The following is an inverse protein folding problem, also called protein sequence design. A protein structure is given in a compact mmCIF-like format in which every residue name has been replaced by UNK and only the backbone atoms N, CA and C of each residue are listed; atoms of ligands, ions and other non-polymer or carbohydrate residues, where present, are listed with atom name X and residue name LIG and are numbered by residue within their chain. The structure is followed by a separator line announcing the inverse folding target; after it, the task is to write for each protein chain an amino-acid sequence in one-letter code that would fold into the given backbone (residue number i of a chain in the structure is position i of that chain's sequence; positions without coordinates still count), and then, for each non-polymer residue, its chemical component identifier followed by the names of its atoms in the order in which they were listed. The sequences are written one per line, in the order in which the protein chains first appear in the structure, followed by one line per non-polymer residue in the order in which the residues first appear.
data_IF_364742969265
#
_entry.id   IF_364742969265
#
_cell.length_a   1.000
_cell.length_b   1.000
_cell.length_c   1.000
_cell.angle_alpha   90.00
_cell.angle_beta   90.00
_cell.angle_gamma   90.00
#
_symmetry.space_group_name_H-M   'P 1'
#
loop_
_entity.id
_entity.type
_entity.pdbx_description
1 polymer ?
#
# COMPACT_ATOMS: atom_id res chain seq x y z
N UNK A 1 -26.48 -0.46 -6.43
CA UNK A 1 -26.71 -0.40 -5.01
C UNK A 1 -27.39 0.18 -4.21
N UNK A 2 -28.33 -0.36 -2.94
CA UNK A 2 -29.85 -0.04 -2.45
C UNK A 2 -28.72 1.02 -1.44
N UNK A 3 -27.21 1.05 -1.33
CA UNK A 3 -26.68 2.54 -0.30
C UNK A 3 -26.49 3.41 -0.74
N UNK A 4 -27.29 4.04 -1.90
CA UNK A 4 -26.93 5.54 -2.35
C UNK A 4 -27.12 6.33 -1.47
N UNK A 5 -27.85 6.26 -0.75
CA UNK A 5 -28.83 7.11 0.33
C UNK A 5 -27.63 7.96 1.49
N UNK A 6 -26.51 6.60 2.31
CA UNK A 6 -25.84 6.76 2.80
C UNK A 6 -24.68 7.46 2.63
N UNK A 7 -23.90 7.15 1.18
CA UNK A 7 -23.04 7.30 0.46
C UNK A 7 -22.61 9.29 0.69
N UNK A 8 -23.54 9.99 0.60
CA UNK A 8 -23.67 11.53 0.46
C UNK A 8 -23.75 12.19 2.03
N UNK A 9 -23.85 11.07 3.20
CA UNK A 9 -23.47 11.48 4.21
C UNK A 9 -21.74 11.08 4.81
N UNK A 10 -21.39 10.20 4.37
CA UNK A 10 -20.29 9.52 4.21
C UNK A 10 -18.89 10.69 3.66
N UNK A 11 -19.49 10.63 2.41
CA UNK A 11 -18.55 11.66 1.47
C UNK A 11 -18.73 13.54 1.63
N UNK A 12 -19.94 13.77 2.44
CA UNK A 12 -19.72 15.15 3.00
C UNK A 12 -20.67 15.89 1.95
N UNK A 13 -21.56 15.05 0.95
CA UNK A 13 -22.26 15.91 0.11
C UNK A 13 -23.57 16.23 0.85
N UNK A 14 -23.96 15.83 1.75
CA UNK A 14 -25.23 16.37 2.52
C UNK A 14 -25.00 16.98 4.18
N UNK A 15 -24.37 17.90 4.08
CA UNK A 15 -24.18 18.87 5.18
C UNK A 15 -24.73 18.99 6.15
N UNK A 16 -25.08 19.00 7.54
CA UNK A 16 -26.15 19.44 8.00
C UNK A 16 -26.38 21.20 8.19
N UNK A 17 -25.60 21.87 7.70
CA UNK A 17 -25.53 23.21 7.41
C UNK A 17 -26.73 22.93 5.98
N UNK A 18 -26.72 22.55 5.42
CA UNK A 18 -27.66 22.59 3.44
C UNK A 18 -28.99 22.60 4.16
N UNK A 19 -29.44 21.52 5.19
CA UNK A 19 -31.11 20.94 5.57
C UNK A 19 -31.78 22.14 5.88
N UNK A 20 -31.98 23.51 6.06
CA UNK A 20 -32.32 24.62 6.73
C UNK A 20 -32.65 24.37 8.39
N UNK A 21 -33.18 24.91 8.79
CA UNK A 21 -33.56 25.24 10.36
C UNK A 21 -34.77 24.51 10.63
N UNK A 22 -35.04 23.71 9.81
CA UNK A 22 -36.18 22.23 10.22
C UNK A 22 -35.65 21.13 11.06
N UNK A 23 -36.50 21.22 12.34
CA UNK A 23 -36.30 20.11 13.33
C UNK A 23 -35.87 18.80 13.04
N UNK A 24 -37.34 18.76 12.16
CA UNK A 24 -37.72 17.25 11.41
C UNK A 24 -36.09 16.45 10.20
N UNK A 25 -35.89 17.42 9.44
CA UNK A 25 -34.80 17.29 8.80
C UNK A 25 -33.38 17.24 9.90
N UNK A 26 -33.22 17.68 10.82
CA UNK A 26 -31.66 17.91 11.52
C UNK A 26 -31.46 16.21 11.73
N UNK A 27 -33.06 15.97 12.34
CA UNK A 27 -33.19 14.45 13.15
C UNK A 27 -33.29 13.35 12.30
N UNK A 28 -33.85 13.55 10.54
CA UNK A 28 -33.47 12.87 9.95
C UNK A 28 -31.97 12.17 9.63
N UNK A 29 -31.06 13.63 9.34
CA UNK A 29 -29.96 13.64 8.92
C UNK A 29 -29.13 12.87 10.16
N UNK A 30 -29.29 13.00 11.22
CA UNK A 30 -28.65 12.76 12.49
C UNK A 30 -29.02 11.09 12.72
N UNK A 31 -30.05 10.85 12.52
CA UNK A 31 -30.25 9.38 12.41
C UNK A 31 -29.81 8.56 11.07
N UNK A 32 -29.72 9.26 9.74
CA UNK A 32 -28.69 8.55 8.86
C UNK A 32 -26.96 8.63 9.42
N UNK A 33 -26.59 9.47 9.96
CA UNK A 33 -25.32 9.75 10.36
C UNK A 33 -24.41 8.55 11.10
N UNK A 34 -25.95 8.82 12.11
CA UNK A 34 -25.68 7.33 13.79
C UNK A 34 -25.51 6.30 12.98
N UNK A 35 -26.44 5.91 11.79
CA UNK A 35 -26.30 4.39 11.08
C UNK A 35 -24.94 4.38 11.07
N UNK A 36 -24.57 5.18 9.90
CA UNK A 36 -23.57 5.20 9.20
C UNK A 36 -22.09 5.39 9.98
N UNK A 37 -21.75 6.02 11.01
CA UNK A 37 -21.29 5.69 12.20
C UNK A 37 -21.20 4.41 12.78
N UNK A 38 -22.13 3.71 13.33
CA UNK A 38 -22.24 2.17 13.85
C UNK A 38 -22.29 1.02 12.98
N UNK A 39 -21.76 1.51 11.34
CA UNK A 39 -21.54 0.20 10.43
C UNK A 39 -19.73 0.61 10.11
N UNK A 40 -19.31 2.08 10.30
CA UNK A 40 -17.89 2.06 10.03
C UNK A 40 -17.04 1.42 11.85
N UNK A 41 -17.56 1.85 12.56
CA UNK A 41 -17.17 0.97 13.77
C UNK A 41 -16.89 -0.40 14.13
N UNK A 42 -18.04 -1.03 13.36
CA UNK A 42 -18.02 -2.65 13.15
C UNK A 42 -17.20 -3.16 12.53
N UNK A 43 -17.02 -2.45 11.37
CA UNK A 43 -15.99 -3.20 10.75
C UNK A 43 -14.39 -2.92 10.27
N UNK A 44 -14.56 -1.90 10.97
CA UNK A 44 -13.01 -1.53 11.33
C UNK A 44 -12.05 -2.28 12.42
N UNK A 45 -10.74 -2.77 12.27
CA UNK A 45 -10.08 -3.14 13.30
C UNK A 45 -9.63 -2.36 14.78
N UNK A 46 -9.69 -2.81 15.59
CA UNK A 46 -9.45 -2.33 16.86
C UNK A 46 -7.99 -0.87 17.06
N UNK A 47 -6.78 -1.25 15.78
CA UNK A 47 -6.06 -0.50 15.94
C UNK A 47 -7.06 1.01 15.67
N UNK A 48 -7.86 1.34 14.44
CA UNK A 48 -8.39 2.56 13.93
C UNK A 48 -9.28 3.29 14.70
N UNK A 49 -9.89 2.19 15.21
CA UNK A 49 -11.03 2.88 16.63
C UNK A 49 -10.69 3.64 17.02
N UNK A 50 -9.15 3.43 17.46
CA UNK A 50 -8.72 4.74 19.38
C UNK A 50 -8.28 5.78 18.02
N UNK A 51 -8.71 5.91 17.33
CA UNK A 51 -8.45 6.95 16.18
C UNK A 51 -9.56 7.99 16.35
N UNK A 52 -10.62 7.22 15.82
CA UNK A 52 -11.89 7.62 14.96
C UNK A 52 -13.03 7.94 16.42
N UNK A 53 -12.86 7.41 17.74
CA UNK A 53 -13.87 7.56 18.65
C UNK A 53 -14.02 8.94 19.04
N UNK A 54 -12.81 9.67 19.12
CA UNK A 54 -13.47 11.39 19.16
C UNK A 54 -13.83 12.23 17.90
N UNK A 55 -14.32 11.28 16.91
CA UNK A 55 -14.90 11.62 15.90
C UNK A 55 -16.13 12.38 15.89
N UNK A 56 -17.15 13.19 15.67
CA UNK A 56 -18.34 13.44 16.43
C UNK A 56 -19.17 13.25 15.16
N UNK A 57 -18.72 13.17 13.39
CA UNK A 57 -19.75 12.67 12.47
C UNK A 57 -19.03 11.59 11.90
N UNK A 58 -19.83 11.06 10.92
CA UNK A 58 -19.72 10.26 10.14
C UNK A 58 -18.56 10.46 8.73
N UNK A 59 -18.16 11.70 8.00
CA UNK A 59 -17.34 12.49 7.44
C UNK A 59 -16.06 12.35 8.15
N UNK A 60 -16.58 13.00 9.15
CA UNK A 60 -14.67 12.98 10.09
C UNK A 60 -14.45 11.58 10.41
N UNK A 61 -14.73 10.66 11.08
CA UNK A 61 -14.51 9.25 10.89
C UNK A 61 -14.16 8.58 9.55
N UNK A 62 -14.66 8.53 8.59
CA UNK A 62 -14.11 8.33 7.65
C UNK A 62 -12.89 8.96 6.45
N UNK A 63 -12.65 10.48 6.92
CA UNK A 63 -11.27 11.13 6.69
C UNK A 63 -10.48 10.56 7.23
N UNK A 64 -10.99 10.61 8.87
CA UNK A 64 -9.43 10.23 9.72
C UNK A 64 -9.06 8.62 9.08
N UNK A 65 -10.33 7.73 8.54
CA UNK A 65 -9.60 6.55 8.48
C UNK A 65 -8.56 6.43 7.02
N UNK A 66 -9.21 7.35 6.28
CA UNK A 66 -8.59 7.52 4.93
C UNK A 66 -7.43 7.96 5.21
N UNK A 67 -7.04 8.69 6.21
CA UNK A 67 -5.84 9.61 6.66
C UNK A 67 -4.83 8.48 7.01
N UNK A 68 -5.59 7.38 8.04
CA UNK A 68 -4.78 6.21 8.94
C UNK A 68 -3.92 5.52 7.55
N UNK A 69 -5.08 4.93 7.23
CA UNK A 69 -4.68 3.65 5.77
C UNK A 69 -3.74 4.52 4.79
N UNK A 70 -3.83 5.63 3.86
CA UNK A 70 -3.03 6.61 3.24
C UNK A 70 -1.77 6.64 3.79
N UNK A 71 -0.98 6.81 5.30
CA UNK A 71 -0.26 7.05 5.92
C UNK A 71 0.53 5.72 6.48
N UNK A 72 -0.04 4.84 6.53
CA UNK A 72 0.09 3.20 6.48
C UNK A 72 0.81 2.87 5.31
N UNK A 73 0.28 3.13 4.28
CA UNK A 73 0.64 2.52 2.84
C UNK A 73 1.59 3.75 2.21
N UNK A 74 2.09 5.36 2.56
CA UNK A 74 2.88 5.67 2.56
C UNK A 74 4.23 5.42 3.16
N UNK A 75 3.88 5.06 4.35
CA UNK A 75 5.10 4.65 5.49
C UNK A 75 5.31 2.93 5.12
N UNK A 76 5.21 2.14 4.50
CA UNK A 76 5.25 1.27 3.97
C UNK A 76 5.84 0.78 2.80
N UNK A 77 5.37 1.81 1.79
CA UNK A 77 5.98 1.99 0.53
C UNK A 77 7.47 3.06 0.97
N UNK A 78 7.69 3.85 1.92
CA UNK A 78 8.84 4.88 1.77
C UNK A 78 9.93 3.49 2.51
N UNK A 79 9.36 2.17 3.51
CA UNK A 79 10.17 1.50 3.85
C UNK A 79 11.13 0.38 3.39
N UNK A 80 9.93 0.34 2.13
CA UNK A 80 10.07 -0.95 0.98
C UNK A 80 10.97 0.13 -0.08
N UNK A 81 10.75 0.79 -0.14
CA UNK A 81 12.02 2.08 -1.17
C UNK A 81 13.33 1.76 -0.09
N UNK A 82 13.36 2.35 0.94
CA UNK A 82 14.76 2.23 1.46
C UNK A 82 15.23 0.82 1.89
N UNK A 83 14.48 -0.19 1.45
CA UNK A 83 14.93 -1.89 2.12
C UNK A 83 15.25 -2.10 0.23
N UNK A 84 15.03 -1.38 -0.52
CA UNK A 84 15.29 -1.96 -2.21
C UNK A 84 16.77 -1.66 -1.98
N UNK A 85 16.29 -0.03 -2.06
CA UNK A 85 17.93 0.26 -2.29
C UNK A 85 19.12 0.19 -1.76
N UNK A 86 19.06 -0.31 0.02
CA UNK A 86 19.74 -0.12 0.98
C UNK A 86 20.27 -1.77 0.94
N UNK A 87 19.76 -2.65 0.17
CA UNK A 87 19.65 -3.90 0.77
C UNK A 87 21.18 -4.37 0.28
N UNK A 88 21.71 -5.20 0.90
CA UNK A 88 23.35 -5.61 0.46
C UNK A 88 23.50 -7.15 0.48
N UNK A 89 24.00 -7.72 -0.10
CA UNK A 89 23.97 -9.55 -0.01
C UNK A 89 24.29 -9.56 1.33
N UNK A 90 23.72 -10.81 2.20
CA UNK A 90 24.01 -11.10 2.79
C UNK A 90 24.61 -12.46 3.20
N UNK A 91 25.60 -12.42 3.67
CA UNK A 91 26.78 -13.34 3.35
C UNK A 91 26.11 -14.51 4.39
N UNK A 92 25.23 -14.31 5.35
CA UNK A 92 24.61 -15.95 5.89
C UNK A 92 24.04 -16.32 5.03
N UNK A 93 23.00 -16.02 4.36
CA UNK A 93 22.01 -16.57 3.42
C UNK A 93 22.63 -17.28 2.11
N UNK A 94 22.02 -18.09 1.31
CA UNK A 94 22.61 -18.68 0.18
C UNK A 94 21.93 -17.24 -0.77
N UNK A 95 22.64 -17.51 -2.59
CA UNK A 95 22.36 -16.29 -3.34
C UNK A 95 20.78 -16.51 -3.51
N UNK A 96 20.09 -17.55 -3.53
CA UNK A 96 18.75 -17.43 -4.34
C UNK A 96 17.53 -16.59 -3.19
N UNK A 97 18.37 -16.87 -1.97
CA UNK A 97 17.40 -15.94 -0.72
C UNK A 97 17.58 -14.50 -0.79
N UNK A 98 18.81 -14.51 -1.40
CA UNK A 98 19.23 -12.72 -1.31
C UNK A 98 18.53 -12.40 -2.42
N UNK A 99 18.46 -13.17 -3.31
CA UNK A 99 17.87 -12.38 -5.02
C UNK A 99 16.15 -12.42 -4.90
N UNK A 100 16.23 -13.54 -4.26
CA UNK A 100 14.10 -13.43 -3.86
C UNK A 100 13.49 -12.25 -2.85
N UNK A 101 14.40 -11.56 -1.78
CA UNK A 101 14.36 -10.73 -1.13
C UNK A 101 14.21 -9.04 -1.89
N UNK A 102 15.17 -8.99 -2.88
CA UNK A 102 14.91 -8.45 -4.16
C UNK A 102 13.73 -8.57 -4.53
N UNK A 103 13.42 -9.67 -5.10
CA UNK A 103 12.46 -9.70 -6.08
C UNK A 103 10.86 -9.73 -5.33
N UNK A 104 11.20 -10.00 -4.35
CA UNK A 104 9.48 -9.68 -3.12
C UNK A 104 9.82 -8.12 -2.55
N UNK A 105 10.76 -7.54 -2.53
CA UNK A 105 10.19 -6.67 -2.58
C UNK A 105 9.96 -5.39 -3.60
N UNK A 106 10.85 -5.91 -4.89
CA UNK A 106 10.17 -5.30 -5.69
C UNK A 106 8.71 -5.58 -6.63
N UNK A 107 8.14 -6.64 -6.20
CA UNK A 107 6.70 -7.24 -6.18
C UNK A 107 6.35 -5.89 -5.50
N UNK A 108 6.55 -6.05 -3.96
CA UNK A 108 5.31 -5.15 -2.97
C UNK A 108 5.39 -3.71 -3.56
N UNK A 109 6.68 -3.16 -4.03
CA UNK A 109 6.63 -2.01 -4.49
C UNK A 109 5.52 -2.05 -5.88
N UNK A 110 5.81 -2.87 -6.76
CA UNK A 110 4.47 -2.87 -7.74
C UNK A 110 3.23 -2.56 -7.55
N UNK A 111 2.94 -3.81 -6.23
CA UNK A 111 1.41 -3.34 -5.88
C UNK A 111 1.00 -2.45 -5.41
N UNK A 112 2.17 -1.09 -4.67
CA UNK A 112 2.10 -0.03 -4.11
C UNK A 112 2.24 1.18 -5.32
N UNK A 113 1.98 1.15 -6.40
CA UNK A 113 1.55 1.70 -7.73
C UNK A 113 3.13 2.05 -8.05
N UNK A 114 3.85 1.51 -7.74
CA UNK A 114 5.62 1.89 -8.04
C UNK A 114 6.19 1.31 -9.26
N UNK A 115 6.79 2.17 -10.32
CA UNK A 115 7.66 1.56 -11.51
C UNK A 115 8.91 1.16 -10.89
N UNK A 116 8.50 -0.05 -10.72
CA UNK A 116 9.95 -0.94 -10.61
C UNK A 116 9.93 -1.91 -11.68
N UNK A 117 10.48 -1.57 -12.39
CA UNK A 117 11.08 -2.28 -14.07
C UNK A 117 12.06 -3.37 -13.40
N UNK A 118 11.66 -4.14 -14.58
CA UNK A 118 12.58 -5.61 -14.58
C UNK A 118 14.28 -5.07 -14.48
N UNK A 119 14.77 -4.40 -15.40
CA UNK A 119 15.78 -4.00 -15.42
C UNK A 119 16.54 -3.18 -13.64
N UNK A 120 15.63 -2.65 -13.49
CA UNK A 120 16.11 -1.95 -12.09
C UNK A 120 16.32 -3.09 -11.29
N UNK A 121 15.44 -4.23 -11.34
CA UNK A 121 15.46 -5.30 -10.49
C UNK A 121 16.87 -6.08 -11.01
N UNK A 122 17.36 -6.21 -11.98
CA UNK A 122 18.38 -7.36 -12.41
C UNK A 122 19.64 -6.28 -11.91
N UNK A 123 20.04 -4.79 -12.43
CA UNK A 123 20.58 -3.82 -11.82
C UNK A 123 20.77 -4.15 -10.49
N UNK A 124 19.79 -4.32 -9.52
CA UNK A 124 19.82 -4.29 -8.19
C UNK A 124 20.57 -5.35 -7.78
N UNK A 125 20.16 -6.25 -8.00
CA UNK A 125 20.65 -7.78 -8.10
C UNK A 125 22.39 -8.03 -8.71
N UNK A 126 22.48 -7.56 -9.80
CA UNK A 126 24.16 -7.66 -9.84
C UNK A 126 24.83 -6.44 -9.09
N UNK A 127 24.44 -5.52 -8.71
CA UNK A 127 25.07 -4.72 -7.84
C UNK A 127 25.29 -5.10 -6.62
N UNK A 128 24.64 -6.21 -5.99
CA UNK A 128 24.71 -6.61 -4.60
C UNK A 128 25.61 -7.72 -4.02
N UNK A 129 25.38 -8.54 -5.80
CA UNK A 129 26.97 -9.84 -5.57
C UNK A 129 27.65 -9.73 -5.07
N UNK A 130 28.48 -10.62 -4.34
CA UNK A 130 29.80 -10.58 -4.10
C UNK A 130 30.72 -10.94 -5.38
N UNK A 131 31.73 -10.97 -5.41
CA UNK A 131 32.92 -11.05 -6.02
C UNK A 131 32.97 -12.25 -6.26
N UNK A 132 32.58 -13.58 -5.33
CA UNK A 132 32.75 -14.51 -5.54
C UNK A 132 31.88 -15.16 -6.69
N UNK A 133 30.86 -14.46 -6.73
CA UNK A 133 29.91 -14.40 -7.96
C UNK A 133 29.83 -13.78 -9.46
N UNK A 134 30.96 -13.00 -9.37
CA UNK A 134 31.49 -12.58 -10.66
C UNK A 134 31.09 -13.45 -11.93
N UNK A 135 31.76 -14.26 -11.94
CA UNK A 135 31.57 -15.18 -13.20
C UNK A 135 30.08 -15.16 -13.99
N UNK A 136 28.91 -15.55 -12.99
CA UNK A 136 27.64 -15.48 -12.96
C UNK A 136 27.33 -13.88 -13.45
N UNK A 137 27.33 -12.82 -12.65
CA UNK A 137 27.39 -11.57 -13.06
C UNK A 137 28.03 -11.04 -14.46
N UNK A 138 29.35 -11.65 -14.84
CA UNK A 138 29.31 -10.94 -15.82
C UNK A 138 29.03 -12.10 -17.32
N UNK A 139 28.90 -13.07 -16.61
CA UNK A 139 27.70 -14.45 -18.11
C UNK A 139 26.29 -13.74 -18.17
N UNK A 140 25.94 -13.02 -17.48
CA UNK A 140 24.70 -12.10 -17.72
C UNK A 140 24.10 -10.96 -18.12
N UNK A 141 25.29 -10.18 -17.86
CA UNK A 141 25.67 -8.47 -18.70
C UNK A 141 26.61 -9.07 -19.82
N UNK A 142 26.55 -10.34 -20.13
CA UNK A 142 27.03 -10.48 -21.69
C UNK A 142 26.10 -11.58 -22.31
N UNK A 143 24.76 -11.73 -22.30
CA UNK A 143 23.48 -12.15 -22.03
C UNK A 143 23.00 -10.92 -22.99
N UNK A 144 21.96 -11.11 -24.56
CA UNK A 144 21.44 -10.07 -25.42
C UNK A 144 20.39 -9.85 -24.66
N UNK A 145 20.03 -8.54 -24.68
CA UNK A 145 18.85 -7.90 -23.85
C UNK A 145 17.61 -8.11 -24.01
N UNK A 146 17.17 -8.77 -25.44
CA UNK A 146 15.91 -9.21 -25.74
C UNK A 146 15.86 -10.89 -24.42
N UNK A 147 17.10 -11.71 -24.23
CA UNK A 147 16.86 -12.92 -23.46
C UNK A 147 17.05 -12.83 -21.57
N UNK A 148 17.62 -11.17 -21.67
CA UNK A 148 17.62 -10.86 -20.19
C UNK A 148 15.83 -10.98 -19.39
N UNK A 149 15.14 -11.93 -18.85
CA UNK A 149 14.27 -12.29 -18.42
C UNK A 149 14.55 -12.96 -16.96
N UNK A 150 13.90 -12.57 -16.13
CA UNK A 150 13.66 -13.47 -14.54
C UNK A 150 13.60 -15.20 -15.06
N UNK A 151 12.95 -15.70 -16.57
CA UNK A 151 12.74 -17.16 -16.63
C UNK A 151 14.52 -17.67 -17.07
N UNK A 152 14.85 -16.82 -17.73
CA UNK A 152 16.33 -17.56 -18.03
C UNK A 152 17.41 -17.22 -17.15
N UNK A 153 17.44 -16.76 -16.36
CA UNK A 153 18.06 -16.69 -14.90
C UNK A 153 18.32 -18.01 -14.36
N UNK A 154 17.89 -18.97 -14.79
CA UNK A 154 17.93 -20.42 -14.53
C UNK A 154 18.33 -21.50 -14.95
N UNK A 155 19.30 -22.01 -14.88
CA UNK A 155 19.58 -23.54 -15.97
C UNK A 155 18.53 -24.65 -14.99
N UNK A 156 18.02 -25.51 -15.35
CA UNK A 156 17.18 -26.44 -14.78
C UNK A 156 17.94 -27.51 -14.08
#
# INVERSE_FOLDING_TARGET
MRAKELINIVDGSDLLSDQGRDEENIRKWKTRDAKCQYYIVRTIEKHAKTHIVTCTTTKEMYDTLKQIYQRDTSQQKCFLLQDFYNFKYDKTKDMMTNISHVQNTALKLRQLNQNVDENMIMTKITTILPEDYKHFSTAWNSAATVDRTLETWWPD
#
